data_IF_376187126473
#
_entry.id   IF_376187126473
#
_cell.length_a   1.000
_cell.length_b   1.000
_cell.length_c   1.000
_cell.angle_alpha   90.00
_cell.angle_beta   90.00
_cell.angle_gamma   90.00
#
_symmetry.space_group_name_H-M   'P 1'
#
loop_
_entity.id
_entity.type
_entity.pdbx_description
1 polymer ?
#
# COMPACT_ATOMS: atom_id res chain seq x y z
N UNK A 1 -9.33 29.00 -7.92
CA UNK A 1 -8.15 28.74 -7.52
C UNK A 1 -6.58 28.91 -8.75
N UNK A 2 -6.30 30.23 -7.56
CA UNK A 2 -5.23 31.06 -8.79
C UNK A 2 -3.55 30.09 -8.61
N UNK A 3 -3.93 28.66 -8.65
CA UNK A 3 -3.00 27.68 -8.68
C UNK A 3 -1.54 27.49 -7.51
N UNK A 4 -1.90 28.26 -6.58
CA UNK A 4 -1.04 28.22 -5.15
C UNK A 4 -1.62 26.57 -4.62
N UNK A 5 -0.39 26.38 -4.36
CA UNK A 5 -0.81 24.55 -3.75
C UNK A 5 -1.53 24.70 -2.38
N UNK A 6 -2.46 23.87 -2.15
CA UNK A 6 -3.42 24.10 -0.98
C UNK A 6 -3.85 22.73 -0.63
N UNK A 7 -3.38 22.83 1.16
CA UNK A 7 -3.38 21.60 1.67
C UNK A 7 -5.13 21.13 2.29
N UNK A 8 -5.11 20.46 2.56
CA UNK A 8 -6.23 19.63 2.98
C UNK A 8 -5.75 18.83 4.50
N UNK A 9 -6.77 18.96 5.51
CA UNK A 9 -5.86 18.33 6.56
C UNK A 9 -7.27 17.99 7.30
N UNK A 10 -7.23 16.88 7.76
CA UNK A 10 -8.18 16.44 9.06
C UNK A 10 -7.38 16.19 9.89
N UNK A 11 -7.55 16.40 10.91
CA UNK A 11 -7.25 15.89 12.31
C UNK A 11 -7.92 15.46 13.46
N UNK A 12 -7.61 14.60 14.52
CA UNK A 12 -8.26 14.04 15.36
C UNK A 12 -7.70 14.42 16.85
N UNK A 13 -8.21 14.18 18.41
CA UNK A 13 -7.38 13.93 19.26
C UNK A 13 -5.84 13.98 19.46
N UNK A 14 -5.31 13.04 19.16
CA UNK A 14 -3.97 12.46 18.70
C UNK A 14 -3.01 12.63 17.35
N UNK A 15 -3.84 12.50 16.48
CA UNK A 15 -2.87 12.65 15.17
C UNK A 15 -3.52 14.33 14.24
N UNK A 16 -2.50 14.66 14.22
CA UNK A 16 -2.57 16.22 13.47
C UNK A 16 -2.52 16.43 12.19
N UNK A 17 -2.16 14.82 11.52
CA UNK A 17 -2.50 14.63 10.40
C UNK A 17 -3.54 13.15 9.96
N UNK A 18 -4.41 13.12 10.57
CA UNK A 18 -5.23 11.57 10.48
C UNK A 18 -5.60 11.69 8.76
N UNK A 19 -6.09 12.31 7.56
CA UNK A 19 -6.22 12.19 6.51
C UNK A 19 -5.30 13.93 6.03
N UNK A 20 -4.45 13.67 5.16
CA UNK A 20 -3.53 14.79 4.70
C UNK A 20 -3.83 14.77 3.49
N UNK A 21 -4.14 15.63 2.56
CA UNK A 21 -4.23 16.20 0.78
C UNK A 21 -2.86 17.08 0.95
N UNK A 22 -1.73 16.99 0.15
CA UNK A 22 -0.71 17.70 -0.27
C UNK A 22 -0.86 18.22 -1.40
N UNK A 23 -1.29 18.92 -1.50
CA UNK A 23 -1.30 19.92 -2.84
C UNK A 23 0.31 20.45 -3.82
N UNK A 24 1.11 20.15 -2.63
CA UNK A 24 2.35 20.65 -3.41
C UNK A 24 2.61 19.64 -3.74
N UNK A 25 2.80 18.03 -3.36
CA UNK A 25 3.18 16.88 -3.80
C UNK A 25 2.18 16.06 -4.57
N UNK A 26 1.15 16.52 -4.86
CA UNK A 26 -0.03 15.91 -5.78
C UNK A 26 -0.30 14.45 -4.65
N UNK A 27 -0.22 14.03 -3.39
CA UNK A 27 -0.52 13.26 -3.08
C UNK A 27 -0.91 13.15 -1.02
N UNK A 28 -1.65 11.88 -1.00
CA UNK A 28 -2.65 11.89 0.05
C UNK A 28 -1.76 10.80 1.20
N UNK A 29 -1.71 11.33 2.36
CA UNK A 29 -1.52 10.82 3.37
C UNK A 29 -2.47 10.30 4.60
N UNK A 30 -2.55 8.65 5.11
CA UNK A 30 -3.35 9.25 6.37
C UNK A 30 -2.10 8.30 7.45
N UNK A 31 -2.16 9.34 8.42
CA UNK A 31 -1.46 8.93 9.70
C UNK A 31 0.02 9.96 9.39
N UNK A 32 0.19 10.63 8.06
CA UNK A 32 1.13 11.14 7.92
C UNK A 32 1.51 12.59 7.39
N UNK A 33 2.37 13.30 7.76
CA UNK A 33 1.79 14.97 6.90
C UNK A 33 3.19 14.97 5.74
N UNK A 34 4.10 13.70 5.61
CA UNK A 34 5.14 14.01 4.33
C UNK A 34 4.58 12.27 3.65
N UNK A 35 3.46 12.76 2.54
CA UNK A 35 3.67 10.95 1.87
C UNK A 35 4.41 11.17 0.74
N UNK A 36 5.55 10.77 0.48
CA UNK A 36 6.63 10.66 -0.61
C UNK A 36 6.85 9.47 -0.85
N UNK A 37 6.52 8.60 -0.67
CA UNK A 37 6.62 7.40 -1.66
C UNK A 37 5.47 7.11 -2.59
N UNK A 38 4.53 7.24 -2.49
CA UNK A 38 3.42 6.70 -2.99
C UNK A 38 2.59 7.97 -3.59
N UNK A 39 1.76 7.59 -4.32
CA UNK A 39 0.15 8.62 -4.73
C UNK A 39 -0.81 8.60 -3.06
N UNK A 40 -0.78 7.77 -3.15
CA UNK A 40 -1.27 7.32 -1.19
C UNK A 40 -0.40 7.08 -0.46
N UNK A 41 -0.10 7.42 1.03
CA UNK A 41 0.75 6.59 1.85
C UNK A 41 -0.19 5.99 3.75
N UNK A 42 -0.04 5.37 3.59
CA UNK A 42 -1.03 4.55 5.19
C UNK A 42 0.12 4.11 6.20
N UNK A 43 0.49 5.38 6.70
CA UNK A 43 1.41 5.04 7.87
C UNK A 43 1.12 4.96 9.32
N UNK A 44 1.50 4.06 9.88
CA UNK A 44 1.25 3.24 11.04
C UNK A 44 2.52 3.40 12.09
N UNK A 45 2.67 4.53 12.33
CA UNK A 45 3.75 5.05 13.13
C UNK A 45 4.15 4.54 14.72
N UNK A 46 3.42 4.21 15.02
CA UNK A 46 3.58 2.83 16.09
C UNK A 46 4.06 1.74 16.47
N UNK A 47 4.88 2.14 16.84
CA UNK A 47 5.95 0.85 17.19
C UNK A 47 5.33 -0.18 17.99
N UNK A 48 4.37 0.20 18.91
CA UNK A 48 3.83 -0.79 19.95
C UNK A 48 2.39 -1.07 20.07
N UNK A 49 1.72 -0.43 19.44
CA UNK A 49 0.73 -0.71 18.52
C UNK A 49 0.26 -2.11 17.87
N UNK A 50 -0.76 -2.71 18.11
CA UNK A 50 -1.07 -3.98 17.47
C UNK A 50 -1.79 -4.12 17.00
N UNK A 51 -1.91 -3.02 15.75
CA UNK A 51 -2.95 -2.75 14.68
C UNK A 51 -2.48 -2.41 13.18
N UNK A 52 -3.00 -3.25 12.40
CA UNK A 52 -2.54 -3.57 10.78
C UNK A 52 -2.81 -2.29 10.81
N UNK A 53 -2.07 -1.59 9.62
CA UNK A 53 -2.15 -0.41 8.57
C UNK A 53 -3.64 -0.31 7.97
N UNK A 54 -3.46 -1.33 7.18
CA UNK A 54 -5.02 -1.21 6.55
C UNK A 54 -6.40 -3.03 7.09
N UNK A 55 -7.29 -2.86 7.05
CA UNK A 55 -7.70 -3.69 7.39
C UNK A 55 -8.87 -4.00 5.80
N UNK A 56 -8.90 -5.01 4.84
CA UNK A 56 -10.09 -4.99 3.91
C UNK A 56 -11.05 -6.11 4.46
N UNK A 57 -12.33 -5.59 4.09
CA UNK A 57 -13.51 -6.73 5.06
C UNK A 57 -14.69 -6.73 3.52
N UNK A 58 -14.27 -7.45 3.04
CA UNK A 58 -15.47 -8.18 2.01
C UNK A 58 -16.61 -9.02 2.23
N UNK A 59 -17.67 -8.59 2.05
CA UNK A 59 -18.83 -9.31 2.63
C UNK A 59 -19.47 -10.21 1.51
N UNK A 60 -19.13 -9.90 -0.11
CA UNK A 60 -19.31 -10.60 -0.74
C UNK A 60 -18.46 -11.97 -1.50
N UNK A 61 -18.47 -12.96 -1.44
CA UNK A 61 -17.77 -14.19 -1.28
C UNK A 61 -16.89 -14.76 -2.68
N UNK A 62 -17.61 -14.20 -3.42
CA UNK A 62 -17.00 -13.93 -5.00
C UNK A 62 -16.09 -12.94 -5.25
N UNK A 63 -16.15 -11.62 -4.59
CA UNK A 63 -15.13 -11.18 -4.80
C UNK A 63 -14.24 -10.67 -4.56
N UNK A 64 -13.10 -10.20 -5.56
CA UNK A 64 -11.66 -9.73 -5.05
C UNK A 64 -11.80 -8.89 -3.14
N UNK A 65 -10.72 -8.95 -3.22
CA UNK A 65 -10.61 -7.65 -1.76
C UNK A 65 -9.26 -6.73 -2.64
N UNK A 66 -8.82 -6.55 -3.71
CA UNK A 66 -8.06 -6.06 -4.13
C UNK A 66 -7.83 -6.23 -6.03
N UNK A 67 -8.18 -5.63 -6.70
CA UNK A 67 -7.96 -5.16 -7.80
C UNK A 67 -6.64 -4.69 -8.37
N UNK A 68 -5.75 -5.37 -9.38
CA UNK A 68 -4.33 -5.02 -9.82
C UNK A 68 -4.45 -4.73 -11.78
N UNK A 69 -4.97 -3.69 -11.62
CA UNK A 69 -5.13 -3.32 -13.02
C UNK A 69 -3.66 -2.51 -13.90
N UNK A 70 -3.18 -3.16 -14.52
CA UNK A 70 -1.39 -3.18 -15.05
C UNK A 70 -0.90 -3.90 -16.27
N UNK A 71 -0.25 -3.34 -16.70
CA UNK A 71 0.45 -3.89 -17.95
C UNK A 71 1.08 -4.97 -17.78
N UNK A 72 0.81 -6.19 -18.53
CA UNK A 72 1.53 -7.24 -18.13
C UNK A 72 2.54 -7.80 -19.46
N UNK A 73 3.77 -8.20 -19.13
CA UNK A 73 4.54 -9.02 -19.89
C UNK A 73 5.78 -10.01 -19.23
N UNK A 74 6.26 -10.64 -20.27
CA UNK A 74 7.03 -11.41 -19.52
C UNK A 74 8.67 -11.64 -19.16
N UNK A 75 8.43 -10.27 -18.87
CA UNK A 75 9.57 -9.42 -18.16
C UNK A 75 9.55 -8.88 -16.90
N UNK A 76 9.98 -8.22 -16.20
CA UNK A 76 10.64 -7.68 -14.92
C UNK A 76 10.24 -6.27 -14.66
N UNK A 77 10.04 -5.49 -15.88
CA UNK A 77 10.04 -4.30 -16.25
C UNK A 77 8.21 -3.87 -16.26
N UNK A 78 7.56 -4.42 -16.23
CA UNK A 78 6.20 -3.98 -16.14
C UNK A 78 5.51 -4.38 -14.88
N UNK A 79 4.55 -3.84 -14.69
CA UNK A 79 3.32 -3.60 -13.30
C UNK A 79 3.32 -4.73 -12.79
N UNK A 80 2.94 -5.69 -14.00
CA UNK A 80 2.71 -7.28 -13.39
C UNK A 80 3.53 -8.48 -14.49
N UNK A 81 4.14 -8.86 -13.91
CA UNK A 81 4.86 -9.97 -14.75
C UNK A 81 4.00 -11.24 -14.95
N UNK A 82 4.39 -11.98 -16.51
CA UNK A 82 4.03 -13.02 -17.05
C UNK A 82 4.28 -13.94 -17.29
N UNK A 83 5.67 -13.30 -16.63
CA UNK A 83 6.45 -14.99 -16.42
C UNK A 83 6.45 -16.00 -15.86
N UNK A 84 6.15 -17.27 -16.58
CA UNK A 84 6.37 -18.36 -15.42
C UNK A 84 7.32 -18.67 -14.85
N UNK A 85 8.33 -18.42 -14.91
CA UNK A 85 9.55 -18.39 -14.64
C UNK A 85 9.88 -17.23 -13.12
N UNK A 86 9.92 -18.58 -12.22
CA UNK A 86 10.47 -17.92 -11.00
C UNK A 86 11.57 -17.66 -10.38
N UNK A 87 12.37 -17.35 -11.20
CA UNK A 87 14.18 -17.42 -11.53
C UNK A 87 14.75 -16.76 -10.39
N UNK A 88 14.23 -15.84 -9.95
CA UNK A 88 14.44 -15.69 -8.50
C UNK A 88 15.21 -16.36 -7.38
N UNK A 89 16.06 -16.22 -6.55
CA UNK A 89 16.28 -16.55 -5.21
C UNK A 89 15.16 -16.22 -4.23
N UNK A 90 14.43 -16.85 -3.20
CA UNK A 90 13.80 -16.66 -2.11
C UNK A 90 14.61 -15.70 -1.46
N UNK A 91 14.00 -14.40 -1.40
CA UNK A 91 14.91 -13.53 -0.61
C UNK A 91 13.73 -13.25 1.06
N UNK A 92 12.64 -13.79 1.16
CA UNK A 92 12.11 -13.15 2.74
C UNK A 92 10.22 -13.50 2.19
N UNK A 93 9.63 -12.81 2.92
CA UNK A 93 8.14 -13.08 2.85
C UNK A 93 7.61 -11.44 3.63
N UNK A 94 6.29 -11.24 2.98
CA UNK A 94 5.63 -10.35 3.49
C UNK A 94 4.56 -11.41 4.51
N UNK A 95 3.80 -11.20 6.01
CA UNK A 95 3.14 -11.51 6.83
C UNK A 95 1.61 -11.06 6.44
N UNK A 96 1.18 -11.95 6.00
CA UNK A 96 -0.40 -11.28 6.10
C UNK A 96 -1.20 -11.84 6.91
N UNK A 97 -2.40 -11.45 7.28
CA UNK A 97 -3.40 -12.13 8.33
C UNK A 97 -4.90 -12.64 7.33
N UNK A 98 -5.34 -13.95 7.40
CA UNK A 98 -6.45 -14.01 6.64
C UNK A 98 -7.60 -14.65 7.87
N UNK A 99 -8.32 -14.20 8.30
CA UNK A 99 -9.31 -14.94 8.99
C UNK A 99 -8.46 -15.19 10.00
N UNK A 100 -7.85 -14.34 10.71
CA UNK A 100 -7.52 -14.16 12.19
C UNK A 100 -6.31 -15.00 12.17
N UNK A 101 -5.47 -15.98 11.09
CA UNK A 101 -4.27 -16.74 11.08
C UNK A 101 -2.93 -16.25 10.08
N UNK A 102 -2.34 -16.03 10.67
CA UNK A 102 -1.03 -16.03 10.01
C UNK A 102 -0.51 -16.68 8.92
N UNK A 103 -0.73 -15.85 7.75
CA UNK A 103 -0.19 -16.08 6.11
C UNK A 103 1.35 -15.90 5.57
N UNK A 104 1.71 -16.26 4.26
CA UNK A 104 3.00 -15.56 4.35
C UNK A 104 2.85 -15.33 2.69
N UNK A 105 3.35 -14.39 2.17
CA UNK A 105 4.07 -13.99 0.74
C UNK A 105 4.96 -14.30 0.20
N UNK A 106 5.38 -15.49 -0.61
CA UNK A 106 6.77 -14.96 -0.88
C UNK A 106 7.20 -14.10 -1.64
N UNK A 107 8.43 -13.55 -1.63
CA UNK A 107 9.40 -12.48 -2.67
C UNK A 107 10.73 -13.23 -2.68
N UNK A 108 10.83 -13.05 -4.16
CA UNK A 108 11.66 -13.75 -4.97
C UNK A 108 12.90 -12.01 -5.09
N UNK A 109 13.75 -12.26 -5.72
CA UNK A 109 14.66 -10.89 -6.24
C UNK A 109 14.93 -10.81 -7.56
N UNK A 110 14.53 -11.29 -7.77
CA UNK A 110 14.01 -11.15 -9.64
C UNK A 110 12.55 -11.96 -9.86
N UNK A 111 11.92 -11.45 -10.93
CA UNK A 111 10.64 -11.70 -11.66
C UNK A 111 11.29 -12.92 -12.34
N UNK A 112 11.90 -13.14 -12.85
CA UNK A 112 13.02 -13.76 -13.73
C UNK A 112 14.47 -14.57 -13.47
#
# INVERSE_FOLDING_TARGET
DSGAAVDFRIETDTLTHAFFADGSADKIGFGTSSPTSAFVTIDQASSTGAIACLTLDQGDGDQEFIRFDGTSASDGSKSISSSTDTGGSKVGAIRININGTDRFIRIYDSAI
#
